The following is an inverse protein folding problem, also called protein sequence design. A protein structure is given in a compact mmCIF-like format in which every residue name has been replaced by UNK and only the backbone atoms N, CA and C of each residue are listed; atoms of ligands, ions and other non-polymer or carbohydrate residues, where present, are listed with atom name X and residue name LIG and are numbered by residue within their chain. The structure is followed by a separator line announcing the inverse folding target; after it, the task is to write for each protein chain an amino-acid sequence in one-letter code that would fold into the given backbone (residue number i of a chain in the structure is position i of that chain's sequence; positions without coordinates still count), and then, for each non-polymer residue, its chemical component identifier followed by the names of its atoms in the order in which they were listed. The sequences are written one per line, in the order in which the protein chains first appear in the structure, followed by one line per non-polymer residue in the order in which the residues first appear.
data_IF_089538931421
#
_entry.id   IF_089538931421
#
_cell.length_a   1.000
_cell.length_b   1.000
_cell.length_c   1.000
_cell.angle_alpha   90.00
_cell.angle_beta   90.00
_cell.angle_gamma   90.00
#
_symmetry.space_group_name_H-M   'P 1'
#
loop_
_entity.id
_entity.type
_entity.pdbx_description
1 polymer ?
#
# COMPACT_ATOMS: atom_id res chain seq x y z
N UNK A 1 -88.80 15.90 -0.15
CA UNK A 1 -89.55 16.64 -0.85
C UNK A 1 -89.22 18.60 -1.21
N UNK A 2 -89.73 19.17 -1.80
CA UNK A 2 -88.70 18.90 -3.32
C UNK A 2 -87.82 19.36 -3.18
N UNK A 3 -86.89 19.75 -4.16
CA UNK A 3 -86.60 20.09 -5.83
C UNK A 3 -85.99 21.47 -5.53
N UNK A 4 -85.27 22.08 -6.40
CA UNK A 4 -84.45 21.33 -7.26
C UNK A 4 -82.57 22.34 -7.15
N UNK A 5 -81.87 22.00 -8.20
CA UNK A 5 -81.87 21.75 -9.88
C UNK A 5 -80.51 22.15 -9.91
N UNK A 6 -79.98 21.64 -10.91
CA UNK A 6 -78.89 21.69 -11.88
C UNK A 6 -77.58 21.85 -11.70
N UNK A 7 -76.93 21.19 -12.34
CA UNK A 7 -76.51 20.95 -13.61
C UNK A 7 -75.33 19.65 -14.08
N UNK A 8 -76.01 18.81 -15.51
CA UNK A 8 -75.01 18.25 -16.38
C UNK A 8 -74.40 16.95 -16.12
N UNK A 9 -74.80 15.90 -16.64
CA UNK A 9 -73.95 14.59 -16.61
C UNK A 9 -72.53 14.32 -17.08
N UNK A 10 -72.44 13.30 -17.10
CA UNK A 10 -71.10 12.89 -17.64
C UNK A 10 -71.21 12.01 -18.67
N UNK A 11 -70.31 10.81 -19.55
CA UNK A 11 -68.83 10.56 -19.54
C UNK A 11 -69.06 10.11 -21.01
N UNK A 12 -67.53 10.10 -21.51
CA UNK A 12 -66.92 9.14 -22.54
C UNK A 12 -65.48 9.24 -22.36
N UNK A 13 -65.09 7.87 -22.99
CA UNK A 13 -63.69 7.76 -23.18
C UNK A 13 -62.73 8.20 -24.26
N UNK A 14 -61.23 8.09 -23.82
CA UNK A 14 -60.09 7.28 -24.46
C UNK A 14 -59.99 8.27 -26.03
N UNK A 15 -59.38 9.16 -26.14
CA UNK A 15 -58.77 9.15 -27.66
C UNK A 15 -57.13 9.30 -27.55
N UNK A 16 -56.31 8.65 -28.58
CA UNK A 16 -54.80 8.57 -28.84
C UNK A 16 -54.41 9.72 -28.75
N UNK A 17 -53.88 10.84 -27.66
CA UNK A 17 -52.93 11.46 -28.18
C UNK A 17 -51.32 11.20 -28.16
N UNK A 18 -50.55 10.87 -29.35
CA UNK A 18 -49.19 10.13 -29.25
C UNK A 18 -48.17 11.62 -28.74
N UNK A 19 -48.24 12.48 -27.59
CA UNK A 19 -46.64 12.84 -27.93
C UNK A 19 -45.58 12.30 -27.40
N UNK A 20 -44.72 12.90 -27.92
CA UNK A 20 -43.25 12.06 -27.75
C UNK A 20 -42.47 12.04 -26.53
N UNK A 21 -42.60 10.66 -26.18
CA UNK A 21 -41.15 10.71 -25.18
C UNK A 21 -39.87 10.89 -25.51
N UNK A 22 -39.67 12.29 -25.26
CA UNK A 22 -38.29 12.78 -25.66
C UNK A 22 -37.18 12.09 -24.85
N UNK A 23 -36.89 10.83 -25.38
CA UNK A 23 -35.43 10.24 -25.12
C UNK A 23 -34.24 11.43 -25.74
N UNK A 24 -33.60 11.85 -24.47
CA UNK A 24 -32.86 12.31 -24.79
C UNK A 24 -31.54 11.59 -24.68
N UNK A 25 -31.60 10.94 -25.76
CA UNK A 25 -30.18 9.97 -25.85
C UNK A 25 -29.08 11.07 -25.99
N UNK A 26 -28.93 10.90 -24.81
CA UNK A 26 -27.26 11.86 -24.40
C UNK A 26 -26.15 11.05 -24.89
N UNK A 27 -25.74 10.75 -26.22
CA UNK A 27 -24.96 10.32 -26.96
C UNK A 27 -23.45 10.43 -25.82
N UNK A 28 -22.89 9.03 -25.39
CA UNK A 28 -21.78 9.22 -24.99
C UNK A 28 -20.92 9.99 -25.24
N UNK A 29 -20.67 11.40 -25.02
CA UNK A 29 -19.70 12.49 -25.37
C UNK A 29 -18.18 11.71 -25.57
N UNK A 30 -17.57 11.82 -26.57
CA UNK A 30 -16.58 10.77 -27.12
C UNK A 30 -15.08 10.39 -26.75
N UNK A 31 -15.34 10.44 -25.08
CA UNK A 31 -14.15 10.29 -24.08
C UNK A 31 -12.87 10.31 -24.61
N UNK A 32 -12.29 11.38 -25.27
CA UNK A 32 -11.05 11.58 -25.20
C UNK A 32 -9.58 10.44 -24.94
N UNK A 33 -9.12 10.13 -25.77
CA UNK A 33 -8.30 8.86 -24.92
C UNK A 33 -7.50 9.33 -24.06
N UNK A 34 -7.16 10.33 -24.07
CA UNK A 34 -6.27 11.47 -22.75
C UNK A 34 -6.90 11.40 -21.63
N UNK A 35 -8.60 11.53 -22.04
CA UNK A 35 -9.35 11.95 -20.40
C UNK A 35 -9.47 10.25 -20.02
N UNK A 36 -9.96 8.66 -20.77
CA UNK A 36 -9.67 8.05 -20.48
C UNK A 36 -8.40 7.50 -19.55
N UNK A 37 -7.07 7.55 -20.05
CA UNK A 37 -5.95 7.32 -19.74
C UNK A 37 -6.34 8.08 -18.34
N UNK A 38 -6.32 9.10 -18.14
CA UNK A 38 -6.14 10.32 -16.90
C UNK A 38 -7.06 9.66 -15.91
N UNK A 39 -8.39 8.86 -16.26
CA UNK A 39 -9.36 8.31 -15.10
C UNK A 39 -9.04 7.23 -14.71
N UNK A 40 -7.99 6.47 -15.94
CA UNK A 40 -7.53 4.85 -15.37
C UNK A 40 -6.55 5.19 -14.26
N UNK A 41 -5.42 6.47 -14.64
CA UNK A 41 -4.10 6.52 -13.56
C UNK A 41 -4.82 7.04 -12.30
N UNK A 42 -6.11 7.93 -12.13
CA UNK A 42 -6.74 8.52 -10.83
C UNK A 42 -7.16 7.31 -9.95
N UNK A 43 -7.88 6.23 -11.00
CA UNK A 43 -8.24 5.03 -10.48
C UNK A 43 -7.30 4.46 -9.14
N UNK A 44 -8.21 4.55 -8.14
CA UNK A 44 -7.27 3.56 -7.16
C UNK A 44 -6.63 1.98 -7.60
N UNK A 45 -5.76 0.91 -6.78
CA UNK A 45 -5.15 -0.17 -7.25
C UNK A 45 -6.17 -0.92 -6.63
N UNK A 46 -6.75 -1.75 -7.28
CA UNK A 46 -7.83 -2.55 -6.42
C UNK A 46 -6.04 -4.07 -6.12
N UNK A 47 -6.52 -4.84 -5.19
CA UNK A 47 -6.03 -5.73 -4.98
C UNK A 47 -5.85 -7.03 -5.90
N UNK A 48 -5.38 -7.62 -6.69
CA UNK A 48 -5.51 -8.63 -7.91
C UNK A 48 -3.59 -9.45 -7.74
N UNK A 49 -4.01 -10.40 -8.01
CA UNK A 49 -2.69 -11.36 -8.19
C UNK A 49 -1.64 -10.84 -9.29
N UNK A 50 -1.78 -9.48 -10.07
CA UNK A 50 -0.77 -9.11 -10.42
C UNK A 50 0.25 -8.10 -9.37
N UNK A 51 -0.78 -7.59 -8.17
CA UNK A 51 0.22 -6.82 -7.26
C UNK A 51 0.92 -7.93 -6.22
N UNK A 52 0.37 -9.27 -6.12
CA UNK A 52 0.74 -10.16 -5.48
C UNK A 52 2.14 -10.79 -6.41
N UNK A 53 2.09 -11.06 -7.36
CA UNK A 53 3.22 -11.49 -8.08
C UNK A 53 4.13 -10.43 -8.43
N UNK A 54 4.27 -8.98 -8.42
CA UNK A 54 5.22 -8.09 -8.42
C UNK A 54 6.13 -8.12 -7.48
N UNK A 55 5.06 -7.53 -6.04
CA UNK A 55 5.64 -8.15 -4.62
C UNK A 55 6.69 -9.62 -4.27
N UNK A 56 6.42 -10.42 -5.09
CA UNK A 56 7.41 -11.72 -4.81
C UNK A 56 8.28 -11.28 -5.46
N UNK A 57 7.99 -10.79 -7.40
CA UNK A 57 9.33 -10.56 -8.22
C UNK A 57 10.46 -9.58 -7.46
N UNK A 58 9.98 -8.40 -6.96
CA UNK A 58 10.32 -7.54 -6.41
C UNK A 58 11.19 -8.03 -5.06
N UNK A 59 10.89 -8.74 -4.62
CA UNK A 59 11.55 -9.71 -3.33
C UNK A 59 12.70 -9.98 -3.80
N UNK A 60 12.64 -11.19 -4.76
CA UNK A 60 13.93 -11.64 -5.50
C UNK A 60 14.85 -10.56 -5.92
N UNK A 61 14.00 -9.51 -6.75
CA UNK A 61 15.29 -8.82 -6.98
C UNK A 61 15.84 -8.13 -5.90
N UNK A 62 15.38 -7.38 -4.88
CA UNK A 62 16.03 -7.05 -3.82
C UNK A 62 16.97 -7.86 -3.03
N UNK A 63 16.56 -9.23 -2.84
CA UNK A 63 17.68 -10.26 -2.29
C UNK A 63 18.51 -10.08 -3.51
N UNK A 64 18.78 -10.24 -4.82
CA UNK A 64 19.68 -10.20 -5.65
C UNK A 64 20.66 -8.56 -5.63
N UNK A 65 19.80 -7.86 -5.29
CA UNK A 65 20.52 -6.71 -5.03
C UNK A 65 21.44 -6.69 -4.01
N UNK A 66 21.02 -7.06 -2.66
CA UNK A 66 22.02 -7.32 -1.62
C UNK A 66 23.20 -8.02 -1.79
N UNK A 67 22.63 -9.19 -2.64
CA UNK A 67 23.52 -10.57 -2.81
C UNK A 67 25.11 -9.57 -3.61
N UNK A 68 24.96 -8.33 -4.22
CA UNK A 68 25.87 -7.85 -5.26
C UNK A 68 26.08 -7.07 -4.45
N UNK A 69 25.47 -6.15 -3.76
CA UNK A 69 25.96 -5.36 -3.03
C UNK A 69 27.00 -5.52 -1.67
N UNK A 70 26.73 -6.96 -1.10
CA UNK A 70 27.54 -6.94 -0.11
C UNK A 70 29.12 -7.33 -0.56
N UNK A 71 29.75 -8.21 -1.37
CA UNK A 71 30.91 -8.00 -1.56
C UNK A 71 31.31 -6.93 -2.31
N UNK A 72 30.41 -6.02 -3.17
CA UNK A 72 30.86 -4.85 -3.97
C UNK A 72 31.51 -3.66 -2.53
N UNK A 73 30.65 -3.78 -1.61
CA UNK A 73 30.42 -2.67 -0.69
C UNK A 73 30.85 -2.69 0.86
N UNK A 74 30.40 -4.33 1.39
CA UNK A 74 30.93 -4.72 2.20
C UNK A 74 29.31 -3.95 3.57
N UNK A 75 28.49 -4.38 2.73
CA UNK A 75 27.18 -3.21 2.87
C UNK A 75 26.08 -3.84 2.54
N UNK A 76 25.24 -4.06 2.74
CA UNK A 76 23.52 -4.29 2.03
C UNK A 76 23.18 -2.90 2.07
N UNK A 77 22.53 -3.06 0.82
CA UNK A 77 20.97 -1.47 0.50
C UNK A 77 20.01 -1.78 1.02
N UNK A 78 19.48 -3.26 0.94
CA UNK A 78 17.95 -2.90 1.45
C UNK A 78 17.97 -3.83 3.26
N UNK A 79 19.22 -4.65 3.28
CA UNK A 79 18.72 -5.23 4.68
C UNK A 79 19.36 -4.54 6.05
N UNK A 80 18.56 -3.50 6.66
CA UNK A 80 18.80 -2.05 7.24
C UNK A 80 19.14 -3.44 8.55
N UNK A 81 18.59 -4.10 9.02
CA UNK A 81 18.89 -4.92 10.17
C UNK A 81 20.16 -5.50 10.26
N UNK A 82 20.31 -5.95 9.14
CA UNK A 82 22.03 -6.38 8.88
C UNK A 82 23.24 -5.40 9.20
N UNK A 83 22.68 -4.48 7.93
CA UNK A 83 23.64 -2.73 8.76
C UNK A 83 23.15 -2.68 9.78
N UNK A 84 22.39 -1.95 11.09
CA UNK A 84 22.61 -1.80 12.24
C UNK A 84 23.19 -2.66 13.03
N UNK A 85 23.30 -3.75 12.76
CA UNK A 85 24.59 -5.23 13.71
C UNK A 85 25.19 -4.85 12.91
N UNK A 86 25.96 -4.20 12.06
CA UNK A 86 27.33 -3.89 11.49
C UNK A 86 27.97 -2.79 12.16
N UNK A 87 26.79 -2.25 11.88
CA UNK A 87 27.35 -0.70 13.23
C UNK A 87 27.29 -1.10 14.23
N UNK A 88 26.35 -1.61 15.20
CA UNK A 88 27.03 -2.23 16.60
C UNK A 88 28.37 -2.76 16.39
N UNK A 89 28.62 -3.59 16.01
CA UNK A 89 29.97 -4.15 15.80
C UNK A 89 31.29 -3.43 15.25
N UNK A 90 30.84 -2.27 14.58
CA UNK A 90 31.87 -1.41 14.39
C UNK A 90 32.26 -0.38 15.22
N UNK A 91 30.93 -0.18 16.34
CA UNK A 91 31.01 0.62 17.56
C UNK A 91 31.82 -0.43 18.50
N UNK A 92 31.59 -1.24 18.90
CA UNK A 92 31.86 -2.50 20.05
C UNK A 92 33.39 -2.83 19.73
N UNK A 93 33.66 -3.37 18.56
CA UNK A 93 34.83 -3.91 17.93
C UNK A 93 35.60 -3.00 16.39
N UNK A 94 36.15 -1.30 16.71
CA UNK A 94 36.88 -0.60 15.95
C UNK A 94 37.77 -1.26 15.07
N UNK A 95 38.46 -2.16 15.31
CA UNK A 95 40.00 -3.24 15.11
C UNK A 95 39.20 -3.39 13.68
N UNK A 96 37.75 -3.85 13.12
CA UNK A 96 37.24 -5.34 11.87
C UNK A 96 36.59 -3.96 11.30
N UNK A 97 36.66 -2.47 11.57
CA UNK A 97 35.90 -1.14 10.25
C UNK A 97 37.10 -1.50 9.11
N UNK A 98 36.49 -1.88 8.13
CA UNK A 98 37.61 -1.87 6.74
C UNK A 98 37.96 -3.21 6.55
N UNK A 99 38.38 -3.96 7.53
CA UNK A 99 38.45 -5.22 6.71
C UNK A 99 37.02 -6.48 6.36
N UNK A 100 35.77 -6.29 8.08
CA UNK A 100 34.74 -6.93 8.05
C UNK A 100 33.61 -5.99 7.38
N UNK A 101 33.68 -4.54 7.37
CA UNK A 101 32.05 -3.70 7.07
C UNK A 101 33.18 -2.20 6.99
N UNK A 102 32.34 -1.59 6.36
CA UNK A 102 32.72 -0.21 6.03
C UNK A 102 31.52 0.85 6.78
N UNK A 103 31.91 1.15 7.45
CA UNK A 103 31.35 2.36 8.61
C UNK A 103 30.56 3.18 7.55
N UNK A 104 31.09 4.10 6.61
CA UNK A 104 30.88 5.04 5.79
C UNK A 104 30.01 4.50 4.57
N UNK A 105 30.05 3.50 4.13
CA UNK A 105 28.74 3.01 3.17
C UNK A 105 27.38 2.46 4.29
N UNK A 106 27.45 2.32 5.52
CA UNK A 106 26.46 1.12 6.44
C UNK A 106 25.74 2.80 6.85
N UNK A 107 26.58 3.94 7.33
CA UNK A 107 25.81 5.05 7.59
C UNK A 107 24.91 5.56 6.68
N UNK A 108 25.74 5.65 5.25
CA UNK A 108 25.13 6.16 4.17
C UNK A 108 23.86 5.09 3.72
N UNK A 109 24.15 4.17 3.75
CA UNK A 109 22.90 3.12 3.50
C UNK A 109 21.77 2.83 4.26
N UNK A 110 21.87 3.74 6.00
CA UNK A 110 21.26 3.83 6.70
C UNK A 110 20.33 5.09 6.71
N UNK A 111 21.32 6.04 6.54
CA UNK A 111 20.91 7.61 6.45
C UNK A 111 19.70 7.74 5.72
N UNK A 112 20.14 7.05 4.14
CA UNK A 112 19.19 7.50 2.97
C UNK A 112 18.47 6.58 3.03
N UNK A 113 17.98 5.38 3.59
CA UNK A 113 16.86 4.51 3.89
C UNK A 113 15.84 5.19 4.84
N UNK A 114 16.48 5.87 5.12
CA UNK A 114 15.58 6.66 6.18
C UNK A 114 14.81 7.80 6.04
N UNK A 115 16.21 8.51 4.93
CA UNK A 115 15.72 9.74 4.76
C UNK A 115 14.60 9.16 3.68
N UNK A 116 14.66 8.38 2.80
CA UNK A 116 13.84 7.85 1.62
C UNK A 116 12.09 7.61 2.42
N UNK A 117 12.17 6.71 3.03
CA UNK A 117 11.12 6.03 3.92
C UNK A 117 10.56 7.40 4.52
N UNK A 118 11.02 8.23 5.03
CA UNK A 118 10.65 9.11 5.69
C UNK A 118 9.54 10.41 4.69
N UNK A 119 10.20 10.60 3.43
CA UNK A 119 10.43 11.65 2.51
C UNK A 119 8.89 10.75 1.75
N UNK A 120 9.03 9.83 1.31
CA UNK A 120 7.86 8.83 0.54
C UNK A 120 6.79 8.73 1.77
N UNK A 121 6.80 8.49 2.52
CA UNK A 121 5.76 8.37 3.68
C UNK A 121 5.36 9.53 3.73
N UNK A 122 5.87 10.55 3.79
CA UNK A 122 4.88 12.29 4.15
C UNK A 122 4.14 12.43 2.71
N UNK A 123 4.92 12.30 1.52
CA UNK A 123 4.22 12.36 -0.33
C UNK A 123 3.17 11.02 -0.14
N UNK A 124 3.55 10.04 0.18
CA UNK A 124 2.42 9.53 0.59
C UNK A 124 0.87 9.29 0.76
N UNK A 125 1.51 10.13 1.78
CA UNK A 125 -0.01 11.31 2.54
C UNK A 125 -0.63 11.82 2.60
N UNK A 126 0.43 12.79 1.53
CA UNK A 126 -0.24 14.11 1.14
C UNK A 126 -1.39 13.79 -0.05
N UNK A 127 -0.58 13.00 -1.19
CA UNK A 127 -0.57 12.64 -2.13
C UNK A 127 -2.13 11.34 -2.81
N UNK A 128 -2.21 10.51 -1.44
CA UNK A 128 -2.45 9.16 -1.51
C UNK A 128 -2.02 7.86 -1.89
N UNK A 129 -1.86 7.39 -0.90
CA UNK A 129 -0.99 6.20 -1.05
C UNK A 129 -1.51 5.04 -2.19
N UNK A 130 -3.08 4.79 -2.56
CA UNK A 130 -3.02 4.47 -3.46
C UNK A 130 -3.34 4.27 -4.87
N UNK A 131 -3.04 5.88 -5.16
CA UNK A 131 -3.09 6.35 -6.63
C UNK A 131 -2.17 5.55 -7.52
N UNK A 132 -2.65 5.36 -8.50
CA UNK A 132 -2.25 4.28 -9.58
C UNK A 132 -0.56 5.43 -10.18
N UNK A 133 -1.17 6.73 -10.24
CA UNK A 133 -0.51 7.58 -10.99
C UNK A 133 0.63 7.91 -10.07
N UNK A 134 0.68 7.65 -8.87
CA UNK A 134 1.52 8.02 -7.43
C UNK A 134 2.73 7.09 -7.27
N UNK A 135 1.91 5.87 -7.24
CA UNK A 135 2.46 4.01 -6.91
C UNK A 135 3.53 4.18 -8.75
N UNK A 136 3.27 4.22 -9.86
CA UNK A 136 3.75 4.27 -10.93
C UNK A 136 5.07 5.05 -11.35
N UNK A 137 4.78 6.44 -10.53
CA UNK A 137 5.83 7.72 -10.40
C UNK A 137 6.87 7.17 -9.75
N UNK A 138 6.88 6.79 -8.46
CA UNK A 138 7.49 5.83 -7.35
C UNK A 138 8.42 4.89 -7.84
N UNK A 139 7.55 4.31 -8.97
CA UNK A 139 8.43 2.70 -9.84
C UNK A 139 9.64 3.36 -10.67
N UNK A 140 8.89 3.86 -11.04
CA UNK A 140 9.63 4.81 -12.26
C UNK A 140 11.12 5.32 -11.25
N UNK A 141 10.65 6.36 -10.26
CA UNK A 141 11.95 7.14 -10.01
C UNK A 141 12.69 5.75 -9.00
N UNK A 142 12.54 4.79 -8.42
CA UNK A 142 13.23 3.83 -7.54
C UNK A 142 13.91 3.10 -9.08
N UNK A 143 13.10 2.86 -10.02
CA UNK A 143 14.20 2.12 -11.17
C UNK A 143 15.28 2.86 -11.85
N UNK A 144 14.68 3.94 -12.26
CA UNK A 144 15.87 5.06 -12.05
C UNK A 144 16.89 5.47 -11.82
N UNK A 145 16.50 5.26 -10.45
CA UNK A 145 18.12 5.17 -9.28
C UNK A 145 18.54 3.89 -9.30
N UNK A 146 17.83 2.78 -9.52
CA UNK A 146 18.92 1.55 -9.72
C UNK A 146 19.46 2.13 -11.11
N UNK A 147 18.75 1.96 -12.24
CA UNK A 147 19.67 2.26 -13.08
C UNK A 147 20.68 2.74 -13.04
N UNK A 148 20.72 4.51 -12.47
CA UNK A 148 21.78 5.11 -11.94
C UNK A 148 23.07 4.60 -11.67
N UNK A 149 22.72 3.91 -10.49
CA UNK A 149 23.70 3.05 -10.05
C UNK A 149 24.47 2.03 -10.80
N UNK A 150 23.91 1.12 -11.99
CA UNK A 150 24.49 0.72 -12.68
C UNK A 150 25.24 1.44 -13.26
N UNK A 151 24.77 2.61 -13.69
CA UNK A 151 25.61 3.10 -14.85
C UNK A 151 26.56 3.75 -14.30
N UNK A 152 26.83 4.13 -12.78
CA UNK A 152 28.21 4.49 -12.06
C UNK A 152 28.90 3.78 -11.91
N UNK A 153 28.73 2.30 -11.74
CA UNK A 153 29.19 0.91 -11.37
C UNK A 153 29.99 0.99 -12.53
N UNK A 154 29.28 0.92 -14.01
CA UNK A 154 29.80 0.33 -15.27
C UNK A 154 31.06 1.60 -15.66
N UNK A 155 30.38 2.50 -15.62
CA UNK A 155 31.64 4.04 -16.07
C UNK A 155 32.41 3.99 -15.34
N UNK A 156 32.74 3.84 -14.36
CA UNK A 156 34.04 3.68 -13.08
C UNK A 156 34.62 2.78 -12.31
N UNK A 157 33.96 1.37 -12.68
CA UNK A 157 34.47 0.49 -12.20
C UNK A 157 34.11 -0.24 -10.52
N UNK A 158 33.47 -1.15 -10.07
CA UNK A 158 33.11 -1.31 -8.68
C UNK A 158 34.42 -0.78 -7.46
N UNK A 159 33.71 0.10 -6.73
CA UNK A 159 35.14 0.74 -5.40
C UNK A 159 34.72 0.34 -4.18
N UNK A 160 35.18 -0.41 -3.44
CA UNK A 160 34.55 -0.11 -1.78
C UNK A 160 34.19 0.89 -1.29
N UNK A 161 35.32 1.70 -1.56
CA UNK A 161 35.47 3.03 -0.80
C UNK A 161 35.37 4.06 -1.80
N UNK A 162 34.86 5.48 -1.15
CA UNK A 162 34.45 6.95 -1.67
C UNK A 162 33.55 7.37 -2.06
N UNK A 163 33.65 8.35 -2.83
CA UNK A 163 32.00 9.12 -3.05
C UNK A 163 31.65 8.42 -4.06
N UNK A 164 32.07 7.55 -4.78
CA UNK A 164 31.24 6.78 -5.91
C UNK A 164 30.55 5.77 -5.51
N UNK A 165 31.28 4.79 -4.42
CA UNK A 165 30.35 3.30 -3.65
C UNK A 165 29.38 4.06 -2.61
N UNK A 166 29.84 5.40 -1.96
CA UNK A 166 28.33 6.44 -1.63
C UNK A 166 27.67 6.74 -2.06
N UNK A 167 27.76 6.83 -3.76
CA UNK A 167 26.47 7.81 -4.78
C UNK A 167 25.64 6.07 -4.63
N UNK A 168 26.72 5.02 -5.52
CA UNK A 168 25.93 3.50 -5.41
C UNK A 168 25.08 3.30 -4.52
N UNK A 169 25.22 3.13 -3.39
CA UNK A 169 25.19 2.58 -2.30
C UNK A 169 24.03 3.15 -1.92
N UNK A 170 23.94 4.88 -1.88
CA UNK A 170 23.09 5.95 -1.02
C UNK A 170 21.71 5.70 -2.59
N UNK A 171 22.10 5.59 -3.58
CA UNK A 171 20.91 5.56 -4.66
C UNK A 171 19.99 4.15 -4.36
N UNK A 172 20.65 3.10 -4.32
CA UNK A 172 20.18 1.68 -4.22
C UNK A 172 19.63 1.65 -2.30
N UNK A 173 20.11 2.07 -1.75
CA UNK A 173 19.37 2.59 -0.53
C UNK A 173 18.02 3.53 -0.21
N UNK A 174 18.20 4.17 -0.99
CA UNK A 174 17.18 5.16 -0.91
C UNK A 174 15.93 4.74 -2.31
N UNK A 175 15.95 4.03 -3.15
CA UNK A 175 15.21 3.18 -3.41
C UNK A 175 14.40 2.13 -2.81
N UNK A 176 15.21 1.35 -2.00
CA UNK A 176 15.00 0.07 -1.15
C UNK A 176 14.22 0.64 -0.22
N UNK A 177 14.14 1.93 0.67
CA UNK A 177 13.44 2.97 1.25
C UNK A 177 12.10 3.07 1.03
N UNK A 178 12.25 3.35 -0.02
CA UNK A 178 11.10 3.85 -0.86
C UNK A 178 9.89 3.19 -1.31
N UNK A 179 10.73 1.68 -2.03
CA UNK A 179 9.94 0.61 -2.08
C UNK A 179 9.59 0.02 -0.53
N UNK A 180 10.33 -0.21 0.74
CA UNK A 180 9.52 -0.61 1.82
C UNK A 180 8.18 0.54 2.16
N UNK A 181 7.72 1.52 1.79
CA UNK A 181 6.67 2.24 2.13
C UNK A 181 5.93 2.03 1.12
N UNK A 182 6.23 1.73 0.20
CA UNK A 182 5.06 1.38 -0.80
C UNK A 182 4.92 0.11 -0.72
N UNK A 183 5.52 -1.11 -0.72
CA UNK A 183 5.18 -2.20 0.05
C UNK A 183 4.26 -2.26 1.24
N UNK A 184 4.19 -1.57 2.29
CA UNK A 184 3.63 -1.75 3.43
C UNK A 184 2.08 -1.05 2.85
N UNK A 185 2.04 0.12 2.07
CA UNK A 185 0.94 0.38 1.65
C UNK A 185 0.04 -0.43 1.13
N UNK A 186 0.91 -1.26 -0.09
CA UNK A 186 -0.09 -1.99 -0.38
C UNK A 186 -0.59 -3.72 0.31
N UNK A 187 0.61 -4.25 1.24
CA UNK A 187 0.27 -4.87 2.03
C UNK A 187 -0.93 -4.75 3.30
N UNK A 188 -0.79 -3.45 3.56
CA UNK A 188 -2.26 -3.13 4.54
C UNK A 188 -3.30 -2.85 3.57
N UNK A 189 -3.40 -3.64 2.20
CA UNK A 189 -4.98 -3.38 1.54
C UNK A 189 -4.98 -4.83 1.51
N UNK A 190 -3.65 -6.02 0.83
CA UNK A 190 -3.82 -6.84 0.65
C UNK A 190 -4.45 -8.04 1.64
N UNK A 191 -3.64 -7.56 3.00
CA UNK A 191 -4.10 -8.58 3.85
C UNK A 191 -6.03 -8.49 4.79
N UNK A 192 -6.11 -7.42 4.64
CA UNK A 192 -7.74 -7.12 4.34
C UNK A 192 -8.55 -7.90 3.42
N UNK A 193 -8.24 -7.82 2.50
CA UNK A 193 -8.73 -8.43 1.16
C UNK A 193 -8.34 -9.90 0.75
N UNK A 194 -7.51 -10.91 1.14
CA UNK A 194 -7.39 -11.93 0.76
C UNK A 194 -7.75 -12.79 2.42
N UNK A 195 -8.12 -11.69 3.40
CA UNK A 195 -8.69 -12.82 4.58
C UNK A 195 -9.88 -11.75 4.63
N UNK A 196 -10.96 -12.85 4.49
CA UNK A 196 -12.05 -12.58 5.11
C UNK A 196 -11.81 -12.79 6.65
N UNK A 197 -13.35 -12.68 7.75
CA UNK A 197 -12.30 -12.89 8.65
C UNK A 197 -12.57 -14.22 9.25
N UNK A 198 -11.44 -14.52 9.77
CA UNK A 198 -10.39 -15.24 10.19
C UNK A 198 -11.39 -16.24 11.47
N UNK A 199 -12.17 -15.76 11.90
CA UNK A 199 -12.94 -15.95 12.57
C UNK A 199 -13.95 -16.97 11.88
N UNK A 200 -14.28 -16.96 10.62
CA UNK A 200 -15.16 -17.15 9.79
C UNK A 200 -15.25 -18.24 9.18
N UNK A 201 -14.04 -18.61 9.38
CA UNK A 201 -13.01 -20.13 9.05
C UNK A 201 -12.00 -20.90 9.75
N UNK A 202 -12.68 -20.94 11.05
CA UNK A 202 -12.46 -21.56 12.06
C UNK A 202 -13.34 -21.80 13.08
N UNK A 203 -15.06 -22.08 13.33
CA UNK A 203 -15.62 -22.68 14.20
C UNK A 203 -14.58 -23.87 15.10
N UNK A 204 -14.57 -23.14 16.27
CA UNK A 204 -13.85 -24.01 16.83
C UNK A 204 -13.84 -25.74 16.71
N UNK A 205 -13.06 -26.39 16.48
CA UNK A 205 -12.77 -27.65 16.41
C UNK A 205 -11.88 -28.04 18.18
N UNK A 206 -12.80 -27.55 19.10
CA UNK A 206 -12.63 -27.70 20.17
C UNK A 206 -11.53 -29.04 20.42
N UNK A 207 -10.07 -29.23 21.04
CA UNK A 207 -9.82 -30.51 21.02
C UNK A 207 -10.32 -31.20 22.23
N UNK A 208 -11.19 -32.33 22.80
CA UNK A 208 -11.77 -32.86 23.25
C UNK A 208 -10.91 -33.73 24.65
N UNK A 209 -9.61 -32.61 25.37
CA UNK A 209 -8.50 -33.79 25.62
C UNK A 209 -7.97 -31.97 26.92
N UNK A 210 -8.47 -31.27 26.71
CA UNK A 210 -8.67 -30.03 27.86
C UNK A 210 -9.99 -29.71 28.54
N UNK A 211 -9.76 -29.92 29.70
CA UNK A 211 -10.95 -29.37 30.47
C UNK A 211 -11.41 -27.59 30.39
N UNK A 212 -12.46 -27.33 30.17
CA UNK A 212 -12.62 -26.29 30.20
C UNK A 212 -12.37 -24.99 31.35
N UNK A 213 -11.80 -25.64 32.58
CA UNK A 213 -11.84 -24.98 33.65
C UNK A 213 -10.28 -24.30 33.93
N UNK A 214 -9.31 -24.26 33.10
CA UNK A 214 -8.17 -23.37 32.87
C UNK A 214 -8.42 -22.53 31.60
N UNK A 215 -9.21 -22.58 30.98
CA UNK A 215 -9.52 -21.63 29.70
C UNK A 215 -9.36 -20.11 30.77
N UNK A 216 -8.82 -19.56 30.70
CA UNK A 216 -8.73 -18.20 31.33
C UNK A 216 -9.44 -16.95 30.60
N UNK A 217 -10.37 -16.71 30.40
CA UNK A 217 -11.18 -15.78 29.36
C UNK A 217 -10.94 -14.30 29.58
N UNK A 218 -9.62 -14.17 28.74
CA UNK A 218 -9.47 -12.32 28.36
C UNK A 218 -10.00 -12.08 27.88
N UNK A 219 -11.35 -11.82 27.80
CA UNK A 219 -12.49 -11.23 27.57
C UNK A 219 -12.21 -9.74 26.91
N UNK A 220 -11.48 -9.53 25.61
CA UNK A 220 -10.94 -8.46 25.23
C UNK A 220 -12.26 -7.77 25.18
N UNK A 221 -12.26 -6.35 25.52
CA UNK A 221 -13.10 -5.22 25.80
C UNK A 221 -13.46 -4.69 24.05
N UNK A 222 -14.23 -5.98 23.37
CA UNK A 222 -14.70 -5.41 22.36
C UNK A 222 -15.72 -4.41 22.13
N UNK A 223 -15.23 -3.09 21.94
CA UNK A 223 -16.04 -2.22 21.59
C UNK A 223 -17.01 -2.11 20.33
N UNK A 224 -17.65 -2.60 20.64
CA UNK A 224 -18.71 -3.19 19.64
C UNK A 224 -19.14 -1.66 18.39
N UNK A 225 -18.75 -1.36 17.27
CA UNK A 225 -19.06 -1.01 16.01
C UNK A 225 -19.70 -1.77 15.01
N UNK A 226 -20.74 -1.52 15.16
CA UNK A 226 -21.75 -1.92 13.88
C UNK A 226 -22.83 -0.84 13.63
N UNK A 227 -22.73 -0.68 12.21
CA UNK A 227 -24.10 0.03 11.84
C UNK A 227 -25.53 -0.18 11.53
N UNK A 228 -26.18 0.68 12.89
CA UNK A 228 -27.63 0.58 13.60
C UNK A 228 -27.36 0.60 14.92
N UNK A 229 -26.77 1.36 15.89
CA UNK A 229 -27.12 1.60 17.16
C UNK A 229 -27.43 3.04 17.20
N UNK A 230 -28.56 3.36 17.65
CA UNK A 230 -29.38 4.33 18.17
C UNK A 230 -28.57 4.99 19.71
N UNK A 231 -27.68 6.05 20.07
CA UNK A 231 -27.35 6.89 20.99
C UNK A 231 -28.25 6.80 22.23
N UNK A 232 -29.00 5.95 22.72
CA UNK A 232 -30.10 5.94 23.61
C UNK A 232 -29.73 5.53 25.00
N UNK A 233 -28.85 6.51 25.77
CA UNK A 233 -28.66 6.58 27.23
C UNK A 233 -29.15 5.53 28.03
N UNK A 234 -28.30 4.53 28.77
CA UNK A 234 -28.81 3.32 29.76
C UNK A 234 -28.08 4.23 31.07
N UNK A 235 -28.83 4.97 31.67
CA UNK A 235 -27.92 5.27 32.97
C UNK A 235 -28.45 4.13 34.12
N UNK A 236 -27.65 3.69 34.88
CA UNK A 236 -28.31 3.46 36.13
C UNK A 236 -27.92 2.31 36.46
N UNK A 237 -27.35 1.59 37.74
CA UNK A 237 -27.60 0.26 38.72
C UNK A 237 -26.49 -1.12 38.23
N UNK A 238 -26.00 -1.38 38.41
CA UNK A 238 -25.72 -1.59 39.96
C UNK A 238 -24.03 -1.59 40.20
#
# INVERSE_FOLDING_TARGET
MPVDEKSAQAPREQSRGIMAESRTNSEPLPVSKRGRLLSHLTEDIRSSSFAESQLVFLTFCTGMQDATTFPDYHCFASNQTGNTVFLCLALILPQLDGEAFITSNIGMALGLFLGAGWLTGQLSHTIGPRKRWWLLVCNLIQSGMVLGAAAVQYRYGIKDRGPKALTVVGLLAFAAGSQVVQSRSLCLTEMYSLRGNIKDSHEYEVADWQPDDEVSNYNTFTVPYGQGFPWRLQRGLI
#
